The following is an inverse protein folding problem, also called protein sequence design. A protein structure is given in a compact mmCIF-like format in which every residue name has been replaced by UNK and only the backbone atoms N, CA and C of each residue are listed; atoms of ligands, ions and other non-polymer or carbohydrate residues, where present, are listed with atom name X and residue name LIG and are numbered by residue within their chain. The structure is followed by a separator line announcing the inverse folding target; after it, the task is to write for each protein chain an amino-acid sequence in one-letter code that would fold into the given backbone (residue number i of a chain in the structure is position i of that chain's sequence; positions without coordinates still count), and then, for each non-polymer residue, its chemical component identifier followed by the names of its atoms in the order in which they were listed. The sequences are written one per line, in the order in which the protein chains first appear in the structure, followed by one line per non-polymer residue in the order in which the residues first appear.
data_IF_391355697116
#
_entry.id   IF_391355697116
#
_cell.length_a   1.000
_cell.length_b   1.000
_cell.length_c   1.000
_cell.angle_alpha   90.00
_cell.angle_beta   90.00
_cell.angle_gamma   90.00
#
_symmetry.space_group_name_H-M   'P 1'
#
loop_
_entity.id
_entity.type
_entity.pdbx_description
1 polymer ?
#
# COMPACT_ATOMS: atom_id res chain seq x y z
N UNK A 1 10.25 -24.95 -9.52
CA UNK A 1 8.67 -25.16 -9.80
C UNK A 1 8.44 -26.33 -10.72
N UNK A 2 7.60 -27.23 -11.09
CA UNK A 2 7.26 -28.12 -12.10
C UNK A 2 7.23 -27.40 -13.02
N UNK A 3 5.91 -26.24 -13.15
CA UNK A 3 5.63 -25.64 -14.54
C UNK A 3 6.75 -23.99 -14.19
N UNK A 4 7.58 -23.84 -15.20
CA UNK A 4 8.08 -22.27 -15.29
C UNK A 4 6.81 -20.97 -15.67
N UNK A 5 6.86 -20.78 -14.63
CA UNK A 5 5.76 -19.03 -14.46
C UNK A 5 5.98 -17.66 -15.46
N UNK A 6 7.10 -17.53 -15.41
CA UNK A 6 7.71 -16.76 -16.87
C UNK A 6 8.10 -17.51 -18.06
N UNK A 7 8.01 -17.10 -19.17
CA UNK A 7 8.69 -17.33 -20.71
C UNK A 7 10.26 -17.32 -20.51
N UNK A 8 10.75 -17.73 -21.23
CA UNK A 8 11.81 -16.45 -22.06
C UNK A 8 11.40 -15.13 -22.69
N UNK A 9 10.45 -15.29 -23.44
CA UNK A 9 9.74 -13.93 -23.76
C UNK A 9 9.71 -12.77 -22.68
N UNK A 10 8.84 -13.40 -21.50
CA UNK A 10 8.27 -12.50 -20.39
C UNK A 10 9.78 -12.37 -19.80
N UNK A 11 10.65 -12.68 -19.69
CA UNK A 11 11.58 -12.43 -18.80
C UNK A 11 12.50 -11.27 -19.88
N UNK A 12 13.05 -11.61 -21.14
CA UNK A 12 13.69 -10.60 -22.05
C UNK A 12 12.63 -9.22 -22.04
N UNK A 13 11.44 -9.15 -21.84
CA UNK A 13 10.43 -8.05 -22.04
C UNK A 13 10.69 -7.38 -20.16
N UNK A 14 10.58 -8.13 -19.79
CA UNK A 14 10.96 -7.01 -17.88
C UNK A 14 12.61 -6.90 -18.45
N UNK A 15 13.33 -7.82 -18.62
CA UNK A 15 15.03 -7.25 -18.36
C UNK A 15 15.12 -5.80 -19.84
N UNK A 16 14.42 -5.69 -20.63
CA UNK A 16 14.69 -4.90 -21.69
C UNK A 16 13.82 -3.23 -20.64
N UNK A 17 12.80 -3.88 -19.90
CA UNK A 17 12.26 -2.62 -19.17
C UNK A 17 13.14 -2.01 -18.14
N UNK A 18 14.00 -3.12 -17.31
CA UNK A 18 14.73 -2.91 -16.52
C UNK A 18 15.79 -1.54 -17.21
N UNK A 19 16.50 -2.09 -18.02
CA UNK A 19 17.35 -1.65 -19.26
C UNK A 19 17.16 0.10 -19.21
N UNK A 20 15.69 -0.18 -20.20
CA UNK A 20 15.04 0.98 -20.44
C UNK A 20 15.42 2.29 -19.43
N UNK A 21 15.66 1.68 -18.15
CA UNK A 21 15.57 2.55 -16.89
C UNK A 21 16.88 3.13 -16.59
N UNK A 22 17.56 2.27 -17.29
CA UNK A 22 19.33 2.53 -17.02
C UNK A 22 19.89 1.17 -15.82
N UNK A 23 19.06 0.20 -15.91
CA UNK A 23 19.23 -1.01 -15.08
C UNK A 23 18.87 -1.09 -13.77
N UNK A 24 19.14 -1.89 -12.85
CA UNK A 24 18.21 -2.08 -11.68
C UNK A 24 18.93 -1.64 -10.78
N UNK A 25 20.04 -1.29 -10.95
CA UNK A 25 21.75 -0.43 -9.50
C UNK A 25 20.91 1.23 -9.58
N UNK A 26 20.52 1.69 -10.95
CA UNK A 26 20.63 2.61 -10.85
C UNK A 26 19.07 3.11 -10.93
N UNK A 27 18.03 2.43 -10.73
CA UNK A 27 16.48 2.52 -10.49
C UNK A 27 17.08 2.76 -8.94
N UNK A 28 17.30 1.79 -7.97
CA UNK A 28 17.52 1.47 -6.58
C UNK A 28 17.85 2.94 -6.21
N UNK A 29 19.15 2.91 -6.89
CA UNK A 29 19.75 4.65 -6.26
C UNK A 29 18.77 5.79 -6.21
N UNK A 30 18.28 6.15 -7.13
CA UNK A 30 17.52 7.43 -7.75
C UNK A 30 16.31 7.09 -6.72
N UNK A 31 15.59 6.06 -6.73
CA UNK A 31 14.30 5.85 -5.61
C UNK A 31 15.31 6.16 -4.14
N UNK A 32 16.35 6.03 -3.79
CA UNK A 32 17.03 6.75 -2.40
C UNK A 32 17.34 8.07 -1.99
N UNK A 33 17.72 8.83 -3.77
CA UNK A 33 17.95 9.62 -3.56
C UNK A 33 16.93 11.20 -3.39
N UNK A 34 15.94 10.62 -3.82
CA UNK A 34 14.68 11.64 -3.54
C UNK A 34 14.00 10.79 -2.16
N UNK A 35 14.21 9.70 -1.61
CA UNK A 35 13.58 9.73 0.13
C UNK A 35 13.86 10.53 1.31
N UNK A 36 14.50 11.31 0.76
CA UNK A 36 15.41 12.53 2.00
C UNK A 36 14.03 13.60 1.65
N UNK A 37 14.36 13.79 3.22
CA UNK A 37 13.05 15.27 3.50
C UNK A 37 13.18 16.21 2.90
N UNK A 38 14.56 16.76 2.76
CA UNK A 38 14.49 18.11 2.34
C UNK A 38 14.60 18.19 0.50
N UNK A 39 15.30 17.17 0.13
CA UNK A 39 15.08 16.55 -1.18
C UNK A 39 13.34 17.17 -1.73
N UNK A 40 12.35 16.23 -0.82
CA UNK A 40 11.12 15.97 -1.11
C UNK A 40 10.53 17.24 -0.90
N UNK A 41 10.73 17.78 0.43
CA UNK A 41 10.36 19.17 0.40
C UNK A 41 10.78 20.22 -0.47
N UNK A 42 11.64 20.82 -0.95
CA UNK A 42 12.08 21.64 -2.02
C UNK A 42 11.20 21.16 -3.17
N UNK A 43 11.07 19.47 -3.61
CA UNK A 43 10.29 19.44 -4.73
C UNK A 43 8.99 20.35 -4.90
N UNK A 44 8.44 19.79 -3.40
CA UNK A 44 6.86 19.83 -3.28
C UNK A 44 6.81 21.77 -3.14
N UNK A 45 7.88 21.82 -2.56
CA UNK A 45 7.23 23.33 -2.29
C UNK A 45 7.46 24.17 -3.79
N UNK A 46 8.47 23.80 -5.04
CA UNK A 46 8.34 24.01 -6.59
C UNK A 46 7.04 24.04 -6.57
N UNK A 47 6.24 22.72 -6.14
CA UNK A 47 5.12 22.59 -7.16
C UNK A 47 3.81 22.79 -6.10
N UNK A 48 4.38 23.83 -5.18
CA UNK A 48 3.27 24.68 -4.39
C UNK A 48 2.88 24.44 -3.20
N UNK A 49 3.43 22.96 -2.51
CA UNK A 49 2.75 22.58 -1.38
C UNK A 49 3.99 22.37 -0.65
N UNK A 50 4.93 23.87 -0.19
CA UNK A 50 5.74 24.02 0.92
C UNK A 50 4.75 24.40 2.12
N UNK A 51 4.00 25.32 1.91
CA UNK A 51 3.34 25.64 3.47
C UNK A 51 2.79 24.85 3.99
N UNK A 52 1.87 23.58 2.97
CA UNK A 52 1.17 22.24 3.93
C UNK A 52 1.83 21.49 4.40
N UNK A 53 3.26 21.64 3.91
CA UNK A 53 4.21 20.61 4.68
C UNK A 53 4.97 21.45 5.84
N UNK A 54 5.43 22.23 5.85
CA UNK A 54 5.20 23.50 6.91
C UNK A 54 4.18 23.06 8.16
N UNK A 55 2.94 23.60 7.75
CA UNK A 55 2.35 23.25 8.83
C UNK A 55 1.99 22.33 9.26
N UNK A 56 1.89 20.53 8.20
CA UNK A 56 2.40 19.43 8.79
C UNK A 56 3.22 19.29 9.79
N UNK A 57 4.21 20.25 9.36
CA UNK A 57 5.40 19.59 10.79
C UNK A 57 4.86 20.46 11.97
N UNK A 58 4.12 21.60 12.12
CA UNK A 58 3.45 22.28 13.28
C UNK A 58 2.75 20.92 13.80
N UNK A 59 1.33 20.62 13.12
CA UNK A 59 0.45 19.89 13.63
C UNK A 59 0.63 18.48 14.67
N UNK A 60 2.08 18.06 14.26
CA UNK A 60 2.91 16.76 14.40
C UNK A 60 3.06 16.41 15.95
N UNK A 61 3.58 17.79 16.49
CA UNK A 61 4.54 18.29 17.98
C UNK A 61 2.95 17.94 18.91
N UNK A 62 2.02 17.90 18.36
CA UNK A 62 0.58 18.23 19.21
C UNK A 62 -0.20 16.31 19.08
N UNK A 63 0.08 15.74 18.33
CA UNK A 63 0.14 14.13 18.58
C UNK A 63 0.11 13.27 19.78
N UNK A 64 -0.43 12.47 20.12
CA UNK A 64 -0.77 11.04 21.80
C UNK A 64 0.89 10.91 21.60
N UNK A 65 1.59 10.47 22.50
CA UNK A 65 2.25 9.41 22.81
C UNK A 65 2.30 8.41 22.82
N UNK A 66 2.59 7.09 22.85
CA UNK A 66 2.44 5.89 23.11
C UNK A 66 3.26 5.90 24.95
N UNK A 67 4.24 6.58 25.03
CA UNK A 67 4.65 6.69 26.52
C UNK A 67 3.60 7.19 27.55
N UNK A 68 3.07 8.38 26.92
CA UNK A 68 2.24 9.12 28.10
C UNK A 68 0.97 7.93 28.18
N UNK A 69 0.34 7.16 26.66
CA UNK A 69 -0.96 6.13 27.30
C UNK A 69 -0.25 4.98 27.96
N UNK A 70 0.78 4.48 28.06
CA UNK A 70 1.25 3.21 28.48
C UNK A 70 1.08 3.50 30.25
N UNK A 71 2.26 4.70 30.74
CA UNK A 71 2.21 5.10 31.85
C UNK A 71 0.94 5.55 32.15
N UNK A 72 -0.04 6.53 31.92
CA UNK A 72 -1.55 6.86 32.33
C UNK A 72 -1.95 5.73 32.94
N UNK A 73 -2.30 4.59 31.79
CA UNK A 73 -2.84 3.22 32.60
C UNK A 73 -2.14 2.31 32.69
N UNK A 74 -0.83 2.49 33.24
CA UNK A 74 0.02 1.12 34.14
C UNK A 74 0.17 0.15 33.18
N UNK A 75 0.47 0.06 31.74
CA UNK A 75 0.17 -0.51 30.84
C UNK A 75 1.66 -1.84 30.71
N UNK A 76 1.23 -3.05 31.13
CA UNK A 76 3.14 -3.84 31.14
C UNK A 76 2.95 -4.65 29.76
N UNK A 77 3.65 -4.95 28.91
CA UNK A 77 3.81 -5.85 27.82
C UNK A 77 4.02 -7.17 27.64
N UNK A 78 3.16 -8.40 28.41
CA UNK A 78 3.59 -9.41 29.20
C UNK A 78 3.35 -10.27 28.00
N UNK A 79 2.91 -9.95 26.67
CA UNK A 79 2.54 -11.06 25.86
C UNK A 79 3.90 -10.78 24.72
N UNK A 80 3.69 -12.15 24.37
CA UNK A 80 4.12 -12.66 22.76
C UNK A 80 3.17 -11.79 21.56
N UNK A 81 3.72 -11.63 20.43
CA UNK A 81 2.96 -11.22 18.86
C UNK A 81 2.78 -9.37 19.55
N UNK A 82 3.62 -9.51 18.54
CA UNK A 82 3.23 -7.65 18.43
C UNK A 82 2.06 -7.32 17.12
N UNK A 83 1.41 -6.18 17.34
CA UNK A 83 0.40 -5.81 16.12
C UNK A 83 1.26 -4.48 15.38
N UNK A 84 1.58 -4.38 14.25
CA UNK A 84 1.03 -3.41 13.54
C UNK A 84 0.11 -2.33 13.17
N UNK A 85 -0.06 -0.97 13.64
CA UNK A 85 -1.30 -0.16 13.15
C UNK A 85 -1.09 -0.12 11.65
N UNK A 86 -2.25 -0.47 10.70
CA UNK A 86 -2.31 0.08 9.44
C UNK A 86 -3.81 0.55 9.17
N UNK A 87 -3.44 1.58 8.29
CA UNK A 87 -5.24 2.86 8.17
C UNK A 87 -5.04 3.10 6.10
N UNK A 88 -5.69 2.34 5.46
CA UNK A 88 -5.88 2.58 4.01
C UNK A 88 -6.60 3.90 3.63
N UNK A 89 -6.95 4.00 2.52
CA UNK A 89 -7.54 5.29 1.81
C UNK A 89 -6.69 6.75 2.15
N UNK A 90 -5.86 6.28 1.69
CA UNK A 90 -4.93 8.11 2.18
C UNK A 90 -5.24 7.97 0.07
N UNK A 91 -5.59 9.47 -0.10
CA UNK A 91 -5.51 9.77 -1.34
C UNK A 91 -5.32 11.11 -1.75
N UNK A 92 -4.17 11.38 -1.60
CA UNK A 92 -2.70 12.31 -2.31
C UNK A 92 -3.12 13.02 -1.00
N UNK A 93 -1.99 14.40 -1.22
CA UNK A 93 -1.58 15.42 -0.02
C UNK A 93 -2.82 15.79 0.92
N UNK A 94 -3.40 16.95 0.03
CA UNK A 94 -4.92 17.19 0.99
C UNK A 94 -5.60 16.70 1.58
N UNK A 95 -6.22 15.81 1.35
CA UNK A 95 -6.71 14.66 2.24
C UNK A 95 -5.71 13.84 3.29
N UNK A 96 -4.72 13.65 3.15
CA UNK A 96 -3.92 13.23 3.91
C UNK A 96 -3.44 14.65 5.02
N UNK A 97 -3.21 15.73 4.49
CA UNK A 97 -3.35 16.93 5.44
C UNK A 97 -4.60 17.25 6.48
N UNK A 98 -5.49 16.72 5.99
CA UNK A 98 -6.75 17.42 6.40
C UNK A 98 -6.85 16.02 7.56
N UNK A 99 -6.56 15.15 7.22
CA UNK A 99 -6.28 13.96 8.22
C UNK A 99 -5.54 14.40 9.70
N UNK A 100 -4.47 14.67 9.23
CA UNK A 100 -3.54 15.22 9.86
C UNK A 100 -3.41 16.61 10.98
N UNK A 101 -4.28 17.55 10.15
CA UNK A 101 -4.78 18.47 11.23
C UNK A 101 -5.83 18.34 12.01
N UNK A 102 -7.13 16.98 11.82
CA UNK A 102 -7.79 16.29 12.44
C UNK A 102 -7.19 14.86 13.97
N UNK A 103 -6.60 15.13 13.36
CA UNK A 103 -5.41 14.15 14.65
C UNK A 103 -4.76 14.87 15.52
N UNK A 104 -4.08 16.40 15.25
CA UNK A 104 -3.57 17.03 15.88
C UNK A 104 -4.48 18.10 17.05
N UNK A 105 -5.83 18.22 16.06
CA UNK A 105 -6.85 18.68 17.16
C UNK A 105 -7.46 17.82 17.74
N UNK A 106 -7.48 16.24 17.69
CA UNK A 106 -7.71 15.91 18.89
C UNK A 106 -6.81 15.42 20.19
N UNK A 107 -5.62 15.19 19.54
CA UNK A 107 -4.29 15.29 20.99
C UNK A 107 -4.62 14.09 21.34
N UNK A 108 -5.60 13.01 21.41
CA UNK A 108 -5.72 11.89 22.21
C UNK A 108 -5.03 10.52 21.11
N UNK A 109 -5.42 11.02 20.01
CA UNK A 109 -5.26 9.72 18.86
C UNK A 109 -3.47 9.21 18.69
N UNK A 110 -3.47 7.93 18.69
CA UNK A 110 -2.48 7.66 18.29
C UNK A 110 -2.00 7.07 16.94
N UNK A 111 -1.05 7.56 15.80
CA UNK A 111 -1.36 7.53 14.63
C UNK A 111 -0.57 6.60 14.08
N UNK A 112 -1.62 6.14 13.13
CA UNK A 112 -1.02 4.21 12.54
C UNK A 112 0.20 4.17 12.15
N UNK A 113 1.45 3.30 11.87
CA UNK A 113 2.24 3.33 11.11
C UNK A 113 2.39 2.92 9.79
N UNK A 114 1.70 2.21 9.36
CA UNK A 114 1.30 1.89 7.76
C UNK A 114 0.30 2.45 7.54
N UNK A 115 0.38 3.45 6.20
CA UNK A 115 -0.24 3.80 5.07
C UNK A 115 -0.85 3.35 3.82
N UNK A 116 -2.03 3.17 3.36
CA UNK A 116 -2.14 2.59 1.97
C UNK A 116 -2.98 3.57 1.13
N UNK A 117 -2.27 4.12 0.23
CA UNK A 117 -3.17 5.32 -0.97
C UNK A 117 -3.63 4.23 -1.20
N UNK A 118 -4.66 4.68 -1.89
CA UNK A 118 -6.09 4.02 -2.90
C UNK A 118 -6.11 4.93 -4.45
N UNK A 119 -5.34 5.75 -4.31
CA UNK A 119 -5.69 6.67 -5.57
C UNK A 119 -4.31 5.66 -7.17
N UNK A 120 -5.29 5.33 -8.00
CA UNK A 120 -4.78 5.02 -9.18
C UNK A 120 -3.07 6.03 -9.49
N UNK A 121 -2.29 5.46 -9.94
CA UNK A 121 -1.03 6.23 -10.59
C UNK A 121 -1.30 7.32 -11.78
N UNK A 122 -2.29 7.88 -11.59
CA UNK A 122 -2.28 8.94 -13.14
C UNK A 122 -0.78 10.10 -13.28
N UNK A 123 -0.72 10.37 -14.00
CA UNK A 123 0.43 11.10 -14.04
C UNK A 123 -0.04 12.59 -13.93
N UNK A 124 -0.84 12.84 -13.57
CA UNK A 124 -0.97 14.21 -12.83
C UNK A 124 -0.65 13.76 -11.30
N UNK A 125 -1.37 12.66 -10.73
CA UNK A 125 -1.21 12.45 -8.86
C UNK A 125 0.01 12.09 -9.27
N UNK A 126 0.85 11.68 -10.21
CA UNK A 126 2.77 11.28 -9.83
C UNK A 126 3.17 12.91 -10.17
N UNK A 127 3.27 13.29 -11.12
CA UNK A 127 4.07 14.48 -11.52
C UNK A 127 3.71 16.16 -10.81
N UNK A 128 2.24 16.14 -10.53
CA UNK A 128 2.17 17.11 -9.92
C UNK A 128 2.82 17.99 -8.92
N UNK A 129 3.47 17.13 -7.60
CA UNK A 129 3.61 17.23 -6.45
C UNK A 129 2.95 16.94 -5.65
N UNK A 130 1.77 15.81 -6.15
CA UNK A 130 0.49 15.93 -5.05
C UNK A 130 1.15 14.35 -4.04
N UNK A 131 1.73 13.21 -4.86
CA UNK A 131 2.52 11.92 -4.41
C UNK A 131 3.43 12.09 -3.40
N UNK A 132 4.63 13.32 -4.43
CA UNK A 132 5.59 13.27 -3.22
C UNK A 132 5.37 13.27 -2.19
N UNK A 133 4.96 14.94 -1.71
CA UNK A 133 4.07 16.01 -0.78
C UNK A 133 3.62 14.80 0.25
N UNK A 134 2.92 13.63 -0.38
CA UNK A 134 1.61 12.64 0.30
C UNK A 134 3.03 12.01 1.28
N UNK A 135 3.92 11.54 0.27
CA UNK A 135 5.38 10.58 0.97
C UNK A 135 5.75 11.77 1.87
N UNK A 136 6.41 12.70 1.77
CA UNK A 136 6.89 14.04 2.78
C UNK A 136 6.12 13.60 3.88
N UNK A 137 4.97 13.85 3.97
CA UNK A 137 3.85 14.41 5.10
C UNK A 137 4.11 12.82 5.87
N UNK A 138 4.03 11.35 5.05
CA UNK A 138 3.62 9.70 5.64
C UNK A 138 5.21 9.52 6.12
N UNK A 139 6.20 9.76 5.30
CA UNK A 139 7.42 8.84 5.95
C UNK A 139 8.46 9.73 6.39
N UNK A 140 8.35 11.11 5.82
CA UNK A 140 9.28 11.96 6.70
C UNK A 140 8.92 12.88 7.62
N UNK A 141 7.08 13.49 7.90
CA UNK A 141 7.02 13.97 9.04
C UNK A 141 6.16 13.22 9.95
N UNK A 142 5.47 12.38 9.85
CA UNK A 142 4.50 11.45 10.12
C UNK A 142 5.42 10.14 11.30
N UNK A 143 6.79 9.86 10.24
CA UNK A 143 7.56 8.97 10.47
C UNK A 143 6.65 7.48 10.17
N UNK A 144 6.03 7.25 9.40
CA UNK A 144 5.39 6.04 9.03
C UNK A 144 6.34 4.81 8.75
N UNK A 145 6.34 3.59 8.84
CA UNK A 145 7.36 2.83 8.61
C UNK A 145 6.80 2.76 7.22
N UNK A 146 5.79 2.34 6.34
CA UNK A 146 5.86 2.54 4.95
C UNK A 146 4.17 2.96 4.54
N UNK A 147 4.62 3.69 3.56
CA UNK A 147 3.52 4.24 2.47
C UNK A 147 3.28 3.15 1.02
N UNK A 148 1.81 2.42 1.32
CA UNK A 148 2.15 1.70 0.58
C UNK A 148 0.95 2.22 -0.82
N UNK A 149 1.56 2.67 -1.98
CA UNK A 149 1.02 3.58 -2.83
C UNK A 149 0.06 2.72 -4.14
N UNK A 150 -1.07 2.67 -4.73
CA UNK A 150 -1.81 1.72 -5.42
C UNK A 150 -1.26 1.63 -6.75
N UNK A 151 -1.25 0.91 -7.76
CA UNK A 151 -1.24 1.10 -9.08
C UNK A 151 -2.46 0.29 -9.35
N UNK A 152 -3.36 0.71 -10.29
CA UNK A 152 -4.55 0.29 -10.98
C UNK A 152 -4.18 0.12 -12.60
N UNK A 153 -3.77 -1.43 -12.71
CA UNK A 153 -4.05 -1.37 -14.55
C UNK A 153 -4.88 -0.88 -15.45
N UNK A 154 -6.27 -0.55 -14.92
CA UNK A 154 -7.15 0.12 -15.61
C UNK A 154 -7.11 1.82 -15.78
N UNK A 155 -6.11 2.53 -14.97
CA UNK A 155 -5.73 3.81 -14.99
C UNK A 155 -5.51 4.25 -16.34
N UNK A 156 -6.79 5.25 -16.71
CA UNK A 156 -6.06 5.90 -18.00
C UNK A 156 -4.47 6.63 -17.99
N UNK A 157 -3.93 6.62 -18.61
CA UNK A 157 -1.98 7.01 -19.08
C UNK A 157 -2.48 7.93 -20.44
N UNK A 158 -1.66 8.52 -20.80
CA UNK A 158 -1.28 9.43 -21.89
C UNK A 158 -0.50 8.32 -23.41
N UNK A 159 -1.02 8.05 -24.16
CA UNK A 159 -0.57 6.90 -25.62
C UNK A 159 0.70 7.11 -25.62
N UNK A 160 1.75 8.03 -25.53
CA UNK A 160 3.57 8.00 -25.32
C UNK A 160 3.58 6.72 -24.36
N UNK A 161 2.98 6.89 -23.24
CA UNK A 161 3.40 5.92 -22.03
C UNK A 161 3.08 4.68 -22.36
N UNK A 162 2.30 3.88 -23.26
CA UNK A 162 1.99 2.87 -23.67
C UNK A 162 2.92 2.83 -24.99
N UNK A 163 3.02 3.48 -25.75
CA UNK A 163 4.07 3.43 -26.83
C UNK A 163 5.50 3.29 -26.85
N UNK A 164 5.99 3.86 -25.54
CA UNK A 164 7.07 3.36 -24.78
C UNK A 164 7.14 2.40 -24.63
N UNK A 165 6.42 1.56 -23.87
CA UNK A 165 6.55 -0.10 -23.42
C UNK A 165 6.69 -0.68 -24.47
N UNK A 166 5.47 -0.04 -25.38
CA UNK A 166 5.45 -1.61 -26.71
C UNK A 166 6.79 -1.23 -26.85
N UNK A 167 7.43 0.02 -27.64
CA UNK A 167 8.98 -0.01 -28.30
C UNK A 167 9.92 -0.67 -27.43
N UNK A 168 10.12 -0.71 -26.29
CA UNK A 168 11.13 -1.23 -25.42
C UNK A 168 11.16 -2.56 -25.53
N UNK A 169 9.79 -3.41 -25.46
CA UNK A 169 9.64 -4.36 -24.75
C UNK A 169 9.03 -5.00 -26.09
N UNK A 170 8.92 -4.89 -27.03
CA UNK A 170 8.16 -5.77 -28.37
C UNK A 170 6.72 -6.14 -27.97
N UNK A 171 5.81 -5.82 -27.03
CA UNK A 171 4.67 -6.34 -26.79
C UNK A 171 3.54 -5.24 -27.67
N UNK A 172 2.39 -5.29 -27.21
CA UNK A 172 1.64 -4.70 -27.96
C UNK A 172 0.26 -5.24 -26.35
N UNK A 173 -0.46 -3.86 -26.36
CA UNK A 173 -1.41 -3.79 -25.39
C UNK A 173 -3.03 -3.52 -26.03
N UNK A 174 -3.49 -4.24 -25.40
CA UNK A 174 -5.16 -3.85 -26.16
C UNK A 174 -5.58 -2.89 -24.84
N UNK A 175 -6.17 -1.66 -26.27
CA UNK A 175 -6.10 -0.35 -25.30
C UNK A 175 -7.41 0.33 -25.86
N UNK A 176 -8.15 1.30 -25.23
CA UNK A 176 -9.05 2.06 -26.08
C UNK A 176 -8.73 3.42 -25.35
N UNK A 177 -9.47 4.57 -26.74
CA UNK A 177 -8.53 5.82 -26.28
C UNK A 177 -10.50 6.24 -25.50
N UNK A 178 -9.58 6.19 -24.74
CA UNK A 178 -10.70 7.41 -23.72
C UNK A 178 -10.73 9.02 -23.68
N UNK A 179 -10.05 9.65 -24.45
CA UNK A 179 -10.24 11.23 -24.77
C UNK A 179 -8.67 11.63 -24.62
N UNK A 180 -9.12 13.38 -24.61
CA UNK A 180 -7.85 14.18 -24.09
C UNK A 180 -6.00 13.50 -24.50
N UNK A 181 -6.26 12.55 -25.29
CA UNK A 181 -4.57 11.82 -25.72
C UNK A 181 -4.34 10.71 -24.30
N UNK A 182 -5.54 10.20 -23.67
CA UNK A 182 -5.82 8.81 -22.94
C UNK A 182 -5.57 7.96 -23.49
N UNK A 183 -5.30 6.93 -23.12
CA UNK A 183 -5.35 5.59 -23.28
C UNK A 183 -5.82 5.05 -21.75
N UNK A 184 -5.90 3.45 -22.02
CA UNK A 184 -6.54 2.65 -21.14
C UNK A 184 -7.03 0.96 -21.41
N UNK A 185 -5.89 0.45 -20.64
CA UNK A 185 -5.82 -1.00 -21.17
C UNK A 185 -7.49 -1.69 -20.77
N UNK A 186 -7.94 -2.21 -21.85
CA UNK A 186 -9.31 -2.53 -21.77
C UNK A 186 -9.19 -4.02 -20.89
N UNK A 187 -10.06 -4.03 -19.83
CA UNK A 187 -10.14 -5.18 -19.10
C UNK A 187 -11.46 -5.40 -19.29
N UNK A 188 -11.66 -6.95 -19.67
CA UNK A 188 -13.46 -7.69 -20.31
C UNK A 188 -14.22 -8.04 -19.31
N UNK A 189 -13.92 -8.80 -18.33
CA UNK A 189 -14.60 -9.70 -17.92
C UNK A 189 -15.58 -8.85 -16.66
N UNK A 190 -14.44 -8.11 -15.92
CA UNK A 190 -15.62 -7.84 -14.65
C UNK A 190 -16.00 -6.34 -14.84
N UNK A 191 -17.51 -6.88 -14.84
CA UNK A 191 -18.24 -5.22 -15.50
C UNK A 191 -18.72 -4.36 -13.74
N UNK A 192 -17.72 -4.49 -12.75
CA UNK A 192 -17.63 -3.47 -11.70
C UNK A 192 -16.33 -2.12 -11.78
N UNK A 193 -16.45 -1.14 -11.23
CA UNK A 193 -15.45 0.00 -11.79
C UNK A 193 -14.05 -0.89 -11.21
N UNK A 194 -14.25 -1.35 -9.64
CA UNK A 194 -13.30 -1.99 -8.66
C UNK A 194 -12.76 -2.89 -10.09
N UNK A 195 -13.83 -3.92 -10.67
CA UNK A 195 -12.83 -4.73 -11.12
C UNK A 195 -11.89 -4.59 -12.59
N UNK A 196 -12.83 -3.27 -13.16
CA UNK A 196 -11.95 -2.64 -14.08
C UNK A 196 -11.12 -1.80 -14.28
N UNK A 197 -10.61 -1.34 -13.12
CA UNK A 197 -9.95 -0.63 -12.46
C UNK A 197 -8.41 -1.10 -11.51
N UNK A 198 -9.39 -2.31 -10.59
CA UNK A 198 -8.32 -2.80 -9.67
C UNK A 198 -7.45 -3.35 -10.16
N UNK A 199 -7.37 -4.52 -11.45
CA UNK A 199 -6.45 -5.10 -12.24
C UNK A 199 -6.53 -6.43 -11.91
N UNK A 200 -7.57 -6.92 -11.22
CA UNK A 200 -7.81 -8.66 -10.69
C UNK A 200 -7.76 -9.21 -12.67
N UNK A 201 -7.98 -8.46 -14.04
CA UNK A 201 -7.70 -9.35 -15.05
C UNK A 201 -6.42 -7.90 -15.78
N UNK A 202 -5.20 -8.66 -15.06
CA UNK A 202 -4.34 -8.18 -15.74
C UNK A 202 -3.90 -9.44 -16.87
N UNK A 203 -4.41 -9.50 -17.66
CA UNK A 203 -4.50 -10.54 -19.04
C UNK A 203 -3.17 -10.06 -19.88
N UNK A 204 -2.63 -11.46 -20.65
CA UNK A 204 -1.56 -11.17 -21.32
C UNK A 204 0.06 -10.75 -20.65
N UNK A 205 0.17 -9.66 -21.58
CA UNK A 205 1.52 -8.99 -20.93
C UNK A 205 1.49 -7.44 -20.27
N UNK A 206 -0.03 -7.50 -19.79
CA UNK A 206 -0.30 -6.16 -18.84
C UNK A 206 0.43 -5.76 -17.81
N UNK A 207 0.95 -6.91 -17.53
CA UNK A 207 1.93 -6.75 -16.11
C UNK A 207 3.08 -5.87 -16.38
N UNK A 208 3.41 -5.52 -18.03
CA UNK A 208 5.14 -4.86 -18.30
C UNK A 208 4.18 -3.25 -18.00
N UNK A 209 2.86 -3.22 -17.56
CA UNK A 209 2.74 -1.24 -17.98
C UNK A 209 2.50 -1.45 -16.75
N UNK A 210 1.97 -2.24 -15.30
CA UNK A 210 2.13 -2.27 -14.13
C UNK A 210 3.28 -1.81 -14.00
N UNK A 211 4.67 -2.66 -14.48
CA UNK A 211 5.89 -2.73 -13.93
C UNK A 211 6.47 -1.38 -14.26
N UNK A 212 6.20 -0.51 -15.64
CA UNK A 212 6.43 0.85 -15.95
C UNK A 212 5.54 1.56 -14.72
N UNK A 213 4.22 1.47 -14.31
CA UNK A 213 4.04 2.67 -13.96
C UNK A 213 4.61 2.43 -12.22
N UNK A 214 4.87 1.27 -11.72
CA UNK A 214 5.54 2.10 -10.45
C UNK A 214 6.93 2.41 -10.68
N UNK A 215 7.85 1.75 -11.68
CA UNK A 215 8.86 2.22 -11.84
C UNK A 215 9.03 4.18 -12.01
N UNK A 216 7.89 4.33 -13.16
CA UNK A 216 7.99 5.76 -12.93
C UNK A 216 7.70 6.45 -11.97
N UNK A 217 6.97 6.18 -11.31
CA UNK A 217 6.31 6.63 -9.49
C UNK A 217 7.27 6.59 -8.54
N UNK A 218 8.59 5.35 -8.66
CA UNK A 218 9.53 5.42 -8.06
C UNK A 218 10.32 6.74 -8.35
N UNK A 219 10.92 6.30 -10.06
CA UNK A 219 12.03 7.29 -10.50
C UNK A 219 11.26 8.87 -10.08
N UNK A 220 10.25 9.13 -10.13
CA UNK A 220 10.18 10.60 -9.41
C UNK A 220 9.62 10.88 -8.64
N UNK A 221 9.05 9.94 -7.46
CA UNK A 221 9.15 10.40 -6.45
C UNK A 221 9.81 9.71 -5.43
N UNK A 222 10.41 8.72 -5.37
CA UNK A 222 11.02 7.81 -3.99
C UNK A 222 10.10 7.00 -3.43
N UNK A 223 8.66 6.90 -3.85
CA UNK A 223 7.94 5.96 -3.86
C UNK A 223 8.99 4.39 -3.87
N UNK A 224 8.47 3.15 -2.91
CA UNK A 224 9.17 2.28 -3.23
C UNK A 224 8.17 1.17 -2.59
N UNK A 225 7.20 1.30 -2.07
CA UNK A 225 6.00 -0.12 -1.83
C UNK A 225 5.04 0.12 -2.60
N UNK A 226 4.50 -0.93 -3.24
CA UNK A 226 3.49 -0.73 -3.81
C UNK A 226 2.86 -1.77 -3.93
N UNK A 227 1.15 -1.76 -4.12
CA UNK A 227 0.11 -2.75 -3.72
C UNK A 227 0.15 -3.35 -5.32
N UNK A 228 0.09 -4.94 -4.97
CA UNK A 228 -0.26 -5.87 -5.70
C UNK A 228 -1.51 -6.68 -6.17
N UNK A 229 -1.98 -6.53 -7.03
CA UNK A 229 -3.20 -6.67 -7.23
C UNK A 229 -3.59 -8.40 -7.80
N UNK A 230 -2.69 -8.83 -8.70
CA UNK A 230 -3.40 -10.12 -8.98
C UNK A 230 -1.96 -10.87 -9.38
N UNK A 231 -2.57 -12.39 -9.82
CA UNK A 231 -1.35 -13.72 -9.87
C UNK A 231 -0.35 -13.26 -10.82
N UNK A 232 -0.74 -12.63 -12.45
CA UNK A 232 0.47 -12.28 -13.24
C UNK A 232 1.00 -11.22 -12.45
N UNK A 233 0.95 -10.46 -11.92
CA UNK A 233 1.85 -9.38 -11.25
C UNK A 233 2.39 -9.67 -10.29
N UNK A 234 1.97 -10.34 -9.22
CA UNK A 234 2.62 -10.24 -8.29
C UNK A 234 4.27 -11.56 -8.56
N UNK A 235 3.87 -12.70 -9.60
CA UNK A 235 5.63 -13.08 -10.48
C UNK A 235 6.14 -12.36 -11.18
N UNK A 236 5.27 -11.22 -11.87
CA UNK A 236 6.49 -10.42 -12.37
C UNK A 236 7.16 -9.17 -11.43
N UNK A 237 6.26 -9.02 -10.57
CA UNK A 237 7.08 -8.11 -9.36
C UNK A 237 7.96 -8.84 -9.04
N UNK A 238 8.24 -10.40 -8.46
CA UNK A 238 9.29 -10.57 -7.97
C UNK A 238 10.42 -10.92 -8.29
N UNK A 239 9.85 -10.94 -9.58
CA UNK A 239 11.80 -11.58 -10.79
C UNK A 239 11.79 -9.74 -11.22
N UNK A 240 11.11 -8.93 -11.44
CA UNK A 240 11.46 -7.66 -11.81
C UNK A 240 12.41 -6.69 -10.55
N UNK A 241 11.86 -6.88 -9.54
CA UNK A 241 12.65 -6.29 -8.23
C UNK A 241 13.16 -7.17 -7.49
N UNK A 242 13.96 -8.77 -7.97
CA UNK A 242 14.92 -8.84 -7.35
C UNK A 242 15.81 -8.62 -7.40
N UNK A 243 16.52 -7.72 -8.51
CA UNK A 243 17.64 -7.12 -8.11
C UNK A 243 17.96 -5.27 -8.51
N UNK A 244 16.33 -5.22 -7.61
CA UNK A 244 15.83 -3.76 -7.17
C UNK A 244 15.88 -4.02 -5.93
N UNK A 245 16.72 -3.95 -5.10
CA UNK A 245 16.57 -4.33 -3.65
C UNK A 245 15.75 -3.29 -2.85
N UNK A 246 15.53 -1.86 -3.08
CA UNK A 246 14.81 -1.10 -1.87
C UNK A 246 13.10 -1.37 -2.60
N UNK A 247 12.96 -1.64 -3.95
CA UNK A 247 11.57 -1.93 -4.04
C UNK A 247 10.74 -3.28 -3.61
N UNK A 248 9.29 -2.98 -3.19
CA UNK A 248 9.20 -3.93 -1.94
C UNK A 248 7.46 -3.65 -2.86
N UNK A 249 6.86 -4.86 -2.08
CA UNK A 249 5.23 -4.97 -2.64
C UNK A 249 4.29 -5.41 -1.66
N UNK A 250 3.00 -4.99 -1.45
CA UNK A 250 2.42 -5.91 -0.47
C UNK A 250 1.31 -6.26 -1.39
N UNK A 251 1.17 -7.84 -1.36
CA UNK A 251 -0.48 -8.36 -1.46
C UNK A 251 -1.77 -7.78 -1.34
N UNK A 252 -2.74 -7.42 -2.31
CA UNK A 252 -3.67 -7.22 -1.88
C UNK A 252 -4.93 -7.83 -1.65
N UNK A 253 -6.15 -7.53 -1.00
CA UNK A 253 -7.40 -8.29 -0.83
C UNK A 253 -7.47 -9.37 -2.40
N UNK A 254 -7.45 -8.51 -3.34
CA UNK A 254 -7.80 -9.01 -4.94
C UNK A 254 -7.02 -10.47 -4.83
N UNK A 255 -6.01 -10.61 -4.79
CA UNK A 255 -4.98 -11.41 -4.41
C UNK A 255 -4.87 -12.23 -2.68
N UNK A 256 -5.50 -11.98 -2.01
CA UNK A 256 -5.51 -12.70 -0.47
C UNK A 256 -5.74 -13.96 -0.45
N UNK A 257 -5.05 -14.76 0.26
CA UNK A 257 -4.40 -15.85 0.87
C UNK A 257 -6.26 -16.03 1.52
N UNK A 258 -6.71 -16.86 0.88
CA UNK A 258 -7.80 -17.38 1.39
C UNK A 258 -8.02 -18.61 2.15
N UNK A 259 -6.91 -19.31 1.90
CA UNK A 259 -6.69 -20.98 2.24
C UNK A 259 -5.28 -20.85 2.60
N UNK A 260 -5.05 -22.42 2.97
CA UNK A 260 -3.49 -22.54 3.16
C UNK A 260 -2.83 -22.76 1.64
N UNK A 261 -3.42 -23.49 1.00
CA UNK A 261 -3.16 -23.62 -0.55
C UNK A 261 -2.77 -22.47 -1.20
N UNK A 262 -3.44 -21.70 -1.24
CA UNK A 262 -3.16 -20.36 -1.79
C UNK A 262 -1.77 -19.50 -1.31
N UNK A 263 -1.95 -20.00 0.55
CA UNK A 263 -0.75 -19.52 0.99
C UNK A 263 0.68 -20.10 0.63
N UNK A 264 0.87 -21.78 0.42
CA UNK A 264 1.75 -22.38 -0.33
C UNK A 264 2.23 -21.96 -1.69
N UNK A 265 1.66 -21.45 -2.81
CA UNK A 265 1.27 -21.26 -3.75
C UNK A 265 2.62 -20.20 -3.86
N UNK A 266 2.04 -18.98 -2.78
CA UNK A 266 2.64 -17.40 -2.91
C UNK A 266 4.06 -18.16 -2.35
N UNK A 267 4.57 -18.67 -1.09
CA UNK A 267 5.55 -19.03 -1.05
C UNK A 267 6.14 -19.89 -1.75
N UNK A 268 5.75 -20.72 -2.75
CA UNK A 268 6.70 -21.42 -3.69
C UNK A 268 6.93 -20.02 -4.81
N UNK A 269 5.75 -18.99 -5.23
CA UNK A 269 6.18 -18.13 -5.91
C UNK A 269 7.71 -17.26 -5.41
N UNK A 270 7.65 -17.00 -3.90
CA UNK A 270 8.33 -16.07 -3.48
C UNK A 270 10.21 -17.26 -3.69
N UNK A 271 9.79 -18.18 -2.84
CA UNK A 271 11.20 -18.76 -3.07
C UNK A 271 11.62 -19.21 -4.50
N UNK A 272 10.67 -19.12 -5.93
CA UNK A 272 11.91 -19.07 -7.09
C UNK A 272 12.23 -17.62 -7.27
N UNK A 273 12.09 -16.60 -6.85
CA UNK A 273 12.63 -15.93 -7.13
C UNK A 273 12.89 -14.54 -6.19
N UNK A 274 13.87 -15.40 -5.26
CA UNK A 274 14.33 -14.94 -4.53
C UNK A 274 16.07 -14.05 -4.72
N UNK A 275 15.87 -12.61 -4.02
CA UNK A 275 16.56 -11.39 -4.17
C UNK A 275 18.04 -12.68 -3.65
N UNK A 276 19.52 -12.30 -4.45
CA UNK A 276 20.96 -12.80 -3.82
C UNK A 276 21.06 -12.70 -2.42
N UNK A 277 20.16 -12.17 -1.51
CA UNK A 277 20.82 -11.96 -0.22
C UNK A 277 19.65 -13.08 0.60
N UNK A 278 18.46 -14.12 -0.09
CA UNK A 278 17.55 -14.42 0.07
C UNK A 278 16.44 -13.91 0.75
N UNK A 279 16.05 -12.94 0.32
CA UNK A 279 14.92 -12.29 0.91
C UNK A 279 14.10 -12.31 -0.02
N UNK A 280 12.96 -11.48 -0.49
CA UNK A 280 12.10 -11.50 -1.09
C UNK A 280 11.32 -9.86 -1.34
N UNK A 281 10.72 -9.76 -2.67
CA UNK A 281 10.55 -8.20 -2.63
C UNK A 281 9.13 -7.95 -2.23
N UNK A 282 8.65 -9.08 -1.32
CA UNK A 282 7.24 -9.20 -0.94
C UNK A 282 7.10 -8.69 0.93
N UNK A 283 7.13 -7.68 1.05
CA UNK A 283 6.63 -7.08 2.07
C UNK A 283 5.48 -7.26 3.42
N UNK A 284 4.62 -7.73 2.89
CA UNK A 284 3.53 -7.96 3.26
C UNK A 284 2.39 -9.12 2.33
N UNK A 285 1.59 -9.51 3.50
CA UNK A 285 0.60 -10.61 2.34
C UNK A 285 -0.77 -10.31 3.29
N UNK A 286 -1.65 -10.11 2.47
CA UNK A 286 -2.95 -9.78 3.46
C UNK A 286 -3.82 -11.00 3.09
N UNK A 287 -4.28 -11.81 4.59
CA UNK A 287 -4.81 -12.71 4.83
C UNK A 287 -6.45 -12.51 4.56
N UNK A 288 -7.12 -13.28 3.82
CA UNK A 288 -8.22 -13.32 3.46
C UNK A 288 -9.58 -12.91 4.39
N UNK A 289 -10.70 -12.67 4.23
CA UNK A 289 -11.62 -12.22 5.72
C UNK A 289 -12.36 -13.45 5.63
N UNK A 290 -12.25 -14.27 4.97
CA UNK A 290 -12.92 -15.54 5.00
C UNK A 290 -12.04 -16.67 6.16
N UNK A 291 -10.96 -16.38 6.35
CA UNK A 291 -9.61 -16.55 6.96
C UNK A 291 -10.25 -17.07 8.57
N UNK A 292 -9.99 -17.95 9.47
CA UNK A 292 -10.10 -18.67 10.13
C UNK A 292 -9.35 -17.84 11.38
N UNK A 293 -8.81 -17.45 12.44
CA UNK A 293 -7.94 -16.89 13.45
C UNK A 293 -6.78 -18.46 13.41
N UNK A 294 -7.08 -19.61 13.37
CA UNK A 294 -6.41 -20.79 13.51
C UNK A 294 -5.48 -20.66 12.07
N UNK A 295 -6.31 -20.39 11.20
CA UNK A 295 -5.70 -21.13 10.04
C UNK A 295 -4.57 -19.46 9.16
N UNK A 296 -4.53 -18.48 9.99
CA UNK A 296 -4.19 -17.22 9.89
C UNK A 296 -2.40 -17.48 10.66
N UNK A 297 -3.05 -18.20 11.76
CA UNK A 297 -1.95 -18.88 12.91
C UNK A 297 -1.40 -19.45 12.30
N UNK A 298 -1.65 -20.87 11.40
CA UNK A 298 -1.15 -21.58 10.48
C UNK A 298 -0.01 -20.77 9.32
N UNK A 299 -0.81 -19.88 8.64
CA UNK A 299 0.07 -19.11 7.77
C UNK A 299 1.39 -18.49 8.35
N UNK A 300 1.32 -18.08 9.58
CA UNK A 300 2.08 -17.69 10.07
C UNK A 300 3.45 -18.38 10.58
N UNK A 301 2.82 -20.00 10.93
CA UNK A 301 4.24 -20.74 11.52
C UNK A 301 4.64 -21.06 9.73
N UNK A 302 4.12 -21.49 9.26
CA UNK A 302 4.44 -21.86 7.54
C UNK A 302 5.49 -20.89 7.14
N UNK A 303 4.82 -19.83 7.85
CA UNK A 303 6.47 -17.83 7.16
C UNK A 303 7.38 -18.50 7.80
N UNK A 304 7.24 -18.61 9.36
CA UNK A 304 8.84 -18.77 10.10
C UNK A 304 9.26 -20.13 9.79
N UNK A 305 8.49 -21.05 9.03
CA UNK A 305 9.62 -22.22 8.95
C UNK A 305 9.94 -22.69 7.54
N UNK A 306 9.68 -21.29 6.81
CA UNK A 306 10.09 -20.99 5.40
C UNK A 306 11.04 -20.13 5.63
N UNK A 307 11.41 -19.33 6.39
CA UNK A 307 12.46 -18.35 6.25
C UNK A 307 12.49 -17.17 5.65
N UNK A 308 11.47 -16.65 5.45
CA UNK A 308 11.20 -15.43 4.63
C UNK A 308 10.49 -14.42 5.59
N UNK A 309 10.71 -13.47 5.30
CA UNK A 309 10.94 -11.95 6.79
C UNK A 309 9.87 -11.57 5.88
N UNK A 310 8.33 -11.83 5.65
CA UNK A 310 6.93 -11.15 5.70
C UNK A 310 6.10 -10.77 6.14
N UNK A 311 5.62 -9.87 6.29
CA UNK A 311 4.42 -9.55 7.48
C UNK A 311 3.09 -9.88 6.79
N UNK A 312 2.16 -10.45 7.80
CA UNK A 312 0.70 -10.74 7.83
C UNK A 312 -0.20 -10.10 8.32
N UNK A 313 -1.06 -9.51 7.59
CA UNK A 313 -2.27 -8.52 7.49
C UNK A 313 -3.74 -9.43 7.59
N UNK A 314 -4.33 -8.65 8.41
CA UNK A 314 -5.76 -9.21 8.53
C UNK A 314 -6.79 -7.88 8.52
N UNK A 315 -7.70 -7.61 7.71
CA UNK A 315 -8.83 -6.32 7.55
C UNK A 315 -9.64 -6.80 8.67
N UNK A 316 -9.34 -5.77 9.48
CA UNK A 316 -10.21 -5.72 10.86
C UNK A 316 -11.61 -5.12 10.16
N UNK A 317 -12.34 -3.94 9.98
CA UNK A 317 -13.01 -3.44 9.12
C UNK A 317 -13.16 -2.84 7.73
N UNK A 318 -14.41 -2.94 6.90
CA UNK A 318 -14.03 -2.93 6.00
C UNK A 318 -15.74 -2.05 5.15
N UNK A 319 -15.55 -1.31 4.36
CA UNK A 319 -16.55 -0.85 3.77
C UNK A 319 -17.74 -1.49 3.41
N UNK A 320 -18.84 -1.33 3.52
CA UNK A 320 -19.80 -2.58 2.83
C UNK A 320 -20.35 -2.39 1.65
N UNK A 321 -19.32 -1.70 0.97
CA UNK A 321 -19.29 -1.75 -0.69
C UNK A 321 -18.36 -2.77 -1.34
N UNK A 322 -17.35 -3.24 -0.34
CA UNK A 322 -15.74 -4.18 -0.29
C UNK A 322 -16.63 -5.81 0.45
N UNK A 323 -17.35 -5.21 0.90
CA UNK A 323 -17.64 -6.78 1.71
C UNK A 323 -18.91 -6.41 2.69
N UNK A 324 -19.05 -7.76 3.49
CA UNK A 324 -20.94 -7.84 4.38
C UNK A 324 -20.70 -6.78 5.58
N UNK A 325 -21.88 -5.91 5.31
CA UNK A 325 -22.10 -4.38 6.45
C UNK A 325 -21.93 -5.23 8.01
N UNK A 326 -20.86 -4.28 8.59
CA UNK A 326 -20.33 -4.65 10.13
C UNK A 326 -19.71 -6.20 10.20
N UNK A 327 -18.47 -6.12 9.20
CA UNK A 327 -17.78 -7.34 9.30
C UNK A 327 -16.94 -6.79 10.37
N UNK A 328 -16.97 -7.28 11.26
CA UNK A 328 -15.46 -7.07 12.38
C UNK A 328 -14.46 -8.63 12.86
N UNK A 329 -13.03 -7.96 12.38
CA UNK A 329 -12.23 -9.31 12.80
C UNK A 329 -11.46 -9.39 14.06
N UNK A 330 -11.73 -8.27 14.88
CA UNK A 330 -11.03 -8.18 15.76
C UNK A 330 -11.16 -8.79 16.93
N UNK A 331 -11.89 -9.89 17.41
CA UNK A 331 -12.00 -10.57 18.28
C UNK A 331 -10.79 -11.61 17.67
N UNK A 332 -11.12 -11.70 16.54
CA UNK A 332 -9.88 -13.08 15.70
C UNK A 332 -8.62 -12.34 15.76
N UNK A 333 -8.04 -11.15 15.53
CA UNK A 333 -6.78 -10.39 15.84
C UNK A 333 -6.59 -10.63 17.16
N UNK A 334 -7.24 -10.77 17.90
CA UNK A 334 -6.90 -10.88 19.17
C UNK A 334 -6.39 -12.28 19.69
N UNK A 335 -7.30 -13.25 19.28
CA UNK A 335 -6.84 -14.80 19.33
C UNK A 335 -5.47 -15.34 18.58
N UNK A 336 -5.32 -14.70 17.15
CA UNK A 336 -3.87 -14.52 16.60
C UNK A 336 -2.99 -13.86 17.65
N UNK A 337 -3.06 -12.56 18.03
CA UNK A 337 -2.42 -12.23 19.49
C UNK A 337 -1.51 -12.97 20.12
N UNK A 338 -3.05 -13.26 21.26
CA UNK A 338 -2.73 -14.64 22.33
C UNK A 338 -2.20 -15.43 22.26
N UNK A 339 -2.20 -15.86 20.86
CA UNK A 339 -1.33 -17.29 20.64
C UNK A 339 0.22 -16.72 20.29
N UNK A 340 0.55 -15.69 20.33
CA UNK A 340 2.31 -14.94 19.77
C UNK A 340 2.66 -14.82 18.96
N UNK A 341 1.34 -14.79 17.65
CA UNK A 341 2.00 -14.73 16.74
C UNK A 341 1.96 -12.54 15.95
N UNK A 342 2.61 -12.52 15.18
CA UNK A 342 2.31 -10.90 14.96
C UNK A 342 1.56 -10.80 14.19
N UNK A 343 1.05 -9.95 13.91
CA UNK A 343 -0.20 -9.16 12.57
C UNK A 343 -0.19 -7.68 12.63
N UNK A 344 -0.60 -7.55 11.53
CA UNK A 344 -1.08 -5.99 10.80
C UNK A 344 -2.17 -5.56 10.92
N UNK A 345 -3.06 -4.96 11.43
CA UNK A 345 -4.40 -4.64 11.45
C UNK A 345 -4.61 -3.79 10.96
N UNK A 346 -5.21 -4.41 9.97
CA UNK A 346 -6.08 -2.93 8.89
C UNK A 346 -7.45 -2.48 8.52
N UNK A 347 -7.62 -1.26 8.59
CA UNK A 347 -8.15 -0.56 8.91
C UNK A 347 -8.90 -0.03 7.08
N UNK A 348 -9.96 -0.63 6.47
CA UNK A 348 -10.70 -0.33 5.12
C UNK A 348 -11.57 0.86 5.80
N UNK A 349 -12.51 0.77 6.74
CA UNK A 349 -13.68 1.84 7.13
C UNK A 349 -13.32 1.58 8.41
N UNK A 350 -13.88 2.99 9.37
CA UNK A 350 -14.48 2.48 11.19
C UNK A 350 -15.23 1.86 11.15
N UNK A 351 -16.33 1.37 10.02
CA UNK A 351 -17.77 0.78 10.04
C UNK A 351 -18.89 1.52 10.57
N UNK A 352 -18.46 2.69 10.16
CA UNK A 352 -19.74 3.96 10.18
C UNK A 352 -20.33 4.32 9.30
N UNK A 353 -20.02 3.29 7.99
CA UNK A 353 -20.68 3.66 6.40
C UNK A 353 -20.63 5.42 6.29
N UNK A 354 -19.45 5.94 6.48
CA UNK A 354 -19.64 7.78 6.52
C UNK A 354 -19.42 8.23 4.91
N UNK A 355 -20.06 9.27 4.58
CA UNK A 355 -19.63 9.76 3.33
C UNK A 355 -18.75 10.01 2.80
N UNK A 356 -18.08 9.31 1.48
CA UNK A 356 -16.72 9.19 1.02
C UNK A 356 -15.98 7.94 1.03
N UNK A 357 -16.60 6.96 2.48
CA UNK A 357 -16.04 5.69 2.77
C UNK A 357 -16.34 4.96 1.98
N UNK A 358 -16.13 4.87 0.65
CA UNK A 358 -16.64 4.07 -0.48
C UNK A 358 -15.25 3.54 -1.54
N UNK A 359 -15.58 2.76 -1.75
CA UNK A 359 -14.62 2.77 -3.34
C UNK A 359 -14.88 3.47 -4.37
N UNK A 360 -16.38 4.24 -4.60
CA UNK A 360 -16.55 5.73 -5.51
C UNK A 360 -15.25 5.91 -5.60
N UNK A 361 -14.92 6.97 -4.37
CA UNK A 361 -14.15 7.70 -3.37
C UNK A 361 -12.84 7.47 -3.97
N UNK A 362 -12.39 5.95 -4.72
CA UNK A 362 -10.92 5.98 -4.62
C UNK A 362 -10.79 6.02 -6.24
N UNK A 363 -12.10 6.45 -7.27
CA UNK A 363 -11.73 6.74 -8.41
C UNK A 363 -12.29 8.13 -8.89
N UNK A 364 -12.54 9.15 -7.87
CA UNK A 364 -12.51 10.48 -8.26
C UNK A 364 -11.45 11.26 -8.82
N UNK A 365 -11.92 12.11 -9.82
CA UNK A 365 -10.63 12.69 -10.52
C UNK A 365 -9.51 13.33 -9.56
N UNK A 366 -8.61 14.19 -10.07
CA UNK A 366 -7.95 14.93 -9.20
C UNK A 366 -8.66 16.17 -8.87
N UNK A 367 -9.36 16.39 -9.07
CA UNK A 367 -10.07 18.05 -9.50
C UNK A 367 -10.83 17.86 -8.13
N UNK A 368 -11.68 16.60 -8.81
CA UNK A 368 -13.11 15.93 -7.43
C UNK A 368 -13.00 15.89 -5.81
N UNK A 369 -11.43 15.40 -5.75
CA UNK A 369 -10.78 14.86 -4.82
C UNK A 369 -10.07 15.39 -4.45
N UNK A 370 -9.74 17.24 -4.85
CA UNK A 370 -9.03 18.31 -4.18
C UNK A 370 -10.10 18.91 -3.86
N UNK A 371 -10.87 19.33 -4.27
CA UNK A 371 -12.28 19.75 -3.70
C UNK A 371 -12.85 19.24 -2.34
N UNK A 372 -13.08 18.15 -2.44
CA UNK A 372 -13.57 17.58 -1.51
C UNK A 372 -12.65 16.52 -0.44
N UNK A 373 -11.16 17.60 -0.33
CA UNK A 373 -9.97 16.84 0.72
C UNK A 373 -10.25 17.06 1.75
N UNK A 374 -11.46 18.09 2.25
CA UNK A 374 -11.84 17.68 3.75
C UNK A 374 -12.48 16.71 4.45
N UNK A 375 -13.80 16.30 3.53
CA UNK A 375 -14.28 15.28 3.98
C UNK A 375 -13.95 14.00 3.41
N UNK A 376 -12.84 13.70 2.88
CA UNK A 376 -12.35 12.32 2.43
C UNK A 376 -11.00 12.21 3.72
N UNK A 377 -10.34 13.31 4.19
CA UNK A 377 -9.35 13.50 5.11
C UNK A 377 -10.09 12.95 6.36
N UNK A 378 -11.48 13.59 6.85
CA UNK A 378 -12.47 13.49 7.99
C UNK A 378 -12.70 11.77 7.74
N UNK A 379 -12.54 11.18 6.89
CA UNK A 379 -12.95 9.65 6.56
C UNK A 379 -11.67 8.89 7.32
N UNK A 380 -10.62 9.59 6.78
CA UNK A 380 -9.09 8.61 7.28
C UNK A 380 -8.90 8.84 8.59
N UNK A 381 -9.40 10.53 9.03
CA UNK A 381 -9.33 10.09 10.77
C UNK A 381 -9.86 10.05 11.10
N UNK A 382 -11.34 9.37 11.04
CA UNK A 382 -12.21 8.68 11.98
C UNK A 382 -11.59 7.03 11.41
N UNK A 383 -11.30 6.43 10.56
CA UNK A 383 -10.39 5.14 10.52
C UNK A 383 -9.03 5.39 11.54
N UNK A 384 -8.59 6.21 11.81
CA UNK A 384 -7.46 6.52 12.27
C UNK A 384 -7.80 6.14 14.03
N UNK A 385 -9.09 6.91 14.22
CA UNK A 385 -10.00 7.13 16.05
C UNK A 385 -10.06 5.44 15.68
N UNK A 386 -10.56 4.68 14.93
CA UNK A 386 -10.77 3.24 15.12
C UNK A 386 -9.88 2.26 15.25
N UNK A 387 -9.06 2.50 14.40
CA UNK A 387 -7.17 1.92 15.11
C UNK A 387 -6.94 1.80 15.95
N UNK A 388 -6.82 3.50 16.36
CA UNK A 388 -6.60 3.97 18.15
C UNK A 388 -6.98 2.81 18.85
N UNK A 389 -8.36 3.17 19.06
CA UNK A 389 -9.26 2.21 19.99
C UNK A 389 -8.68 0.77 19.84
N UNK A 390 -8.92 0.16 19.33
CA UNK A 390 -8.54 -1.08 18.83
C UNK A 390 -7.04 -1.53 19.87
N UNK A 391 -6.41 -0.56 19.11
CA UNK A 391 -4.89 -1.20 19.35
C UNK A 391 -4.76 -0.32 21.13
N UNK A 392 -4.97 0.38 21.35
CA UNK A 392 -4.83 0.85 22.87
C UNK A 392 -5.75 -0.37 23.45
N UNK A 393 -6.47 -1.33 23.18
CA UNK A 393 -7.04 -2.44 23.74
C UNK A 393 -6.01 -3.53 23.77
N UNK A 394 -5.51 -3.53 22.42
CA UNK A 394 -4.67 -4.60 22.57
C UNK A 394 -3.10 -4.47 23.58
N UNK A 395 -2.70 -3.21 23.74
CA UNK A 395 -1.67 -2.69 24.59
C UNK A 395 -2.22 -3.00 25.95
N UNK A 396 -3.81 -2.93 26.30
CA UNK A 396 -4.14 -3.10 27.33
C UNK A 396 -4.43 -4.76 27.75
N UNK A 397 -4.42 -5.17 26.85
CA UNK A 397 -4.32 -6.52 27.16
C UNK A 397 -2.48 -7.35 27.27
N UNK A 398 -1.62 -6.57 26.95
CA UNK A 398 -0.15 -7.08 27.02
C UNK A 398 0.69 -7.17 26.20
N UNK A 399 -0.04 -6.81 24.70
CA UNK A 399 0.82 -7.02 23.61
C UNK A 399 1.52 -5.78 23.13
N UNK A 400 2.44 -5.81 22.52
CA UNK A 400 3.02 -4.36 21.78
C UNK A 400 2.47 -3.93 20.57
N UNK A 401 2.13 -2.42 20.42
CA UNK A 401 1.94 -2.17 19.26
C UNK A 401 2.81 -1.12 18.50
N UNK A 402 2.96 -1.41 17.29
CA UNK A 402 4.05 -0.12 16.61
C UNK A 402 2.92 1.15 15.75
N UNK A 403 3.37 1.90 16.17
CA UNK A 403 2.73 3.43 15.49
C UNK A 403 3.69 4.46 15.20
N UNK A 404 3.51 4.86 13.92
CA UNK A 404 3.91 5.99 13.16
C UNK A 404 5.00 7.13 14.18
N UNK A 405 6.45 6.83 14.02
CA UNK A 405 7.49 7.61 14.85
C UNK A 405 6.89 9.22 15.34
N UNK A 406 5.83 10.41 15.16
CA UNK A 406 5.48 10.74 15.59
C UNK A 406 4.61 10.20 17.02
N UNK A 407 4.24 9.29 17.47
CA UNK A 407 3.57 9.10 18.35
C UNK A 407 4.25 8.48 19.42
N UNK A 408 5.79 8.66 19.17
CA UNK A 408 7.24 8.22 19.78
C UNK A 408 7.71 9.32 20.53
#
# INVERSE_FOLDING_TARGET
MHFKLLSTRDLKAMDALIDSYGGAEEISKQIESLRDYETRKSIAGEKGFGEMLEKAEEYVKDFAKVEDFVEKNGIAFTKKGICTAQVSGFQGARPTFECVRRVAENGDVLFPTEMISVVGLTDEYVYSGDLISALAMAENILGASKFCSTNLLGTPLPEERFARVEKVTGEKFERADVGNGLSQIILKNMGTAFGNFGGIEVGNNNHLVYLDGITRTALTTGANFFLNPSWSTIVAACYYAREISNLSFKISMLLSTQNIIQFRMLLNIFKEYLRDDGTTPIYEINIGNAVTPETFIQCSQELEASGLSIFLAAHIRINPDLGMANFNWTESAFKVLDAGHDLTIKYESDGESRPYDTMEAYFLSDEERNEKAYLIGDVIYHKCIRCDKDTKEIMRRGHKVRFAKTSY
#
